data_IF_493972920474
#
_entry.id   IF_493972920474
#
_cell.length_a   1.000
_cell.length_b   1.000
_cell.length_c   1.000
_cell.angle_alpha   90.00
_cell.angle_beta   90.00
_cell.angle_gamma   90.00
#
_symmetry.space_group_name_H-M   'P 1'
#
loop_
_entity.id
_entity.type
_entity.pdbx_description
1 polymer ?
#
# COMPACT_ATOMS: atom_id res chain seq x y z
N UNK A 1 3.55 18.46 -13.32
CA UNK A 1 3.17 19.70 -12.33
C UNK A 1 3.98 18.89 -10.76
N UNK A 2 4.32 19.73 -10.21
CA UNK A 2 4.68 19.00 -8.52
C UNK A 2 3.17 19.32 -8.30
N UNK A 3 2.77 17.88 -7.27
CA UNK A 3 1.48 17.35 -6.65
C UNK A 3 1.29 18.68 -5.97
N UNK A 4 0.59 19.58 -6.37
CA UNK A 4 0.53 21.08 -5.48
C UNK A 4 -0.65 19.90 -4.80
N UNK A 5 -0.48 20.09 -3.29
CA UNK A 5 -1.20 19.05 -2.53
C UNK A 5 -2.71 19.48 -2.53
N UNK A 6 -3.23 19.01 -2.98
CA UNK A 6 -5.02 19.09 -2.97
C UNK A 6 -5.34 18.99 -1.71
N UNK A 7 -5.04 17.95 -1.16
CA UNK A 7 -5.68 18.12 0.12
C UNK A 7 -5.57 18.96 1.33
N UNK A 8 -4.35 19.73 1.18
CA UNK A 8 -3.41 20.61 1.98
C UNK A 8 -4.35 21.95 1.78
N UNK A 9 -4.83 21.97 0.57
CA UNK A 9 -5.74 23.55 0.08
C UNK A 9 -6.95 22.93 0.36
N UNK A 10 -7.34 21.42 0.50
CA UNK A 10 -8.55 21.43 1.12
C UNK A 10 -8.90 21.91 2.40
N UNK A 11 -7.96 21.05 3.19
CA UNK A 11 -7.84 21.28 4.62
C UNK A 11 -7.89 22.70 4.91
N UNK A 12 -7.17 23.40 4.03
CA UNK A 12 -7.17 25.08 4.76
C UNK A 12 -8.19 26.00 3.99
N UNK A 13 -8.91 25.52 3.34
CA UNK A 13 -10.28 25.55 3.16
C UNK A 13 -11.50 25.45 4.06
N UNK A 14 -11.68 24.59 4.63
CA UNK A 14 -11.93 23.98 5.38
C UNK A 14 -12.01 24.57 7.15
N UNK A 15 -10.85 25.22 7.26
CA UNK A 15 -9.81 25.30 8.46
C UNK A 15 -10.41 26.92 8.55
N UNK A 16 -10.32 27.32 7.57
CA UNK A 16 -10.14 28.96 7.38
C UNK A 16 -11.21 29.62 6.91
N UNK A 17 -12.26 29.35 6.06
CA UNK A 17 -13.28 30.09 5.50
C UNK A 17 -14.49 28.70 6.50
N UNK A 18 -14.70 29.55 7.36
CA UNK A 18 -16.11 28.73 8.19
C UNK A 18 -17.17 28.52 7.62
N UNK A 19 -17.82 29.48 6.65
CA UNK A 19 -19.04 30.22 6.31
C UNK A 19 -18.69 29.55 4.62
N UNK A 20 -17.95 28.79 3.73
CA UNK A 20 -18.04 28.53 2.76
C UNK A 20 -19.55 27.44 2.69
N UNK A 21 -19.87 27.87 2.00
CA UNK A 21 -21.15 27.19 1.65
C UNK A 21 -21.22 25.39 0.77
N UNK A 22 -20.07 25.18 0.32
CA UNK A 22 -19.70 24.02 -0.24
C UNK A 22 -19.40 22.86 0.70
N UNK A 23 -18.80 23.75 2.26
CA UNK A 23 -17.96 22.99 3.34
C UNK A 23 -18.05 21.39 3.25
N UNK A 24 -19.31 21.37 3.62
CA UNK A 24 -19.15 19.73 3.81
C UNK A 24 -19.12 18.68 2.55
N UNK A 25 -19.40 19.44 1.43
CA UNK A 25 -18.87 18.22 0.51
C UNK A 25 -17.59 18.26 0.14
N UNK A 26 -16.90 19.44 0.57
CA UNK A 26 -15.86 19.71 0.44
C UNK A 26 -14.78 18.26 1.26
N UNK A 27 -15.44 18.36 2.52
CA UNK A 27 -14.74 17.26 3.63
C UNK A 27 -15.30 16.37 3.32
N UNK A 28 -16.43 15.63 2.70
CA UNK A 28 -16.87 14.22 2.30
C UNK A 28 -15.57 14.09 1.22
N UNK A 29 -15.35 15.20 0.11
CA UNK A 29 -14.66 14.67 -0.49
C UNK A 29 -13.11 13.98 -0.33
N UNK A 30 -12.62 14.98 0.97
CA UNK A 30 -11.34 14.86 1.33
C UNK A 30 -11.40 13.83 2.25
N UNK A 31 -12.30 13.20 2.87
CA UNK A 31 -12.42 12.07 3.86
C UNK A 31 -12.36 10.92 2.41
N UNK A 32 -13.64 10.30 1.53
CA UNK A 32 -13.21 9.73 1.11
C UNK A 32 -11.36 9.71 0.15
N UNK A 33 -11.05 10.75 -0.29
CA UNK A 33 -9.98 10.69 -0.74
C UNK A 33 -8.83 9.84 0.20
N UNK A 34 -8.65 10.35 1.21
CA UNK A 34 -7.61 9.55 2.60
C UNK A 34 -7.78 8.60 2.28
N UNK A 35 -9.13 7.77 3.13
CA UNK A 35 -9.94 6.37 2.95
C UNK A 35 -9.19 5.66 1.46
N UNK A 36 -9.37 5.98 0.59
CA UNK A 36 -9.24 5.37 -0.96
C UNK A 36 -7.27 5.19 -0.80
N UNK A 37 -7.42 5.99 -0.61
CA UNK A 37 -5.16 6.50 -0.55
C UNK A 37 -5.19 5.44 0.30
N UNK A 38 -5.61 5.62 1.67
CA UNK A 38 -5.16 4.69 2.64
C UNK A 38 -5.30 3.15 2.67
N UNK A 39 -6.41 2.78 2.28
CA UNK A 39 -6.55 1.25 1.69
C UNK A 39 -5.48 1.18 0.75
N UNK A 40 -5.77 1.74 -0.67
CA UNK A 40 -4.23 1.55 -1.40
C UNK A 40 -2.88 1.14 -0.75
N UNK A 41 -2.67 1.87 -0.19
CA UNK A 41 -1.61 1.70 0.61
C UNK A 41 -0.85 0.36 1.50
N UNK A 42 -2.51 -0.13 2.60
CA UNK A 42 -2.56 -0.79 3.20
C UNK A 42 -2.21 -2.32 2.05
N UNK A 43 -3.02 -2.27 1.17
CA UNK A 43 -3.05 -3.18 0.10
C UNK A 43 -1.79 -3.40 -0.89
N UNK A 44 -0.93 -2.76 -0.65
CA UNK A 44 0.56 -2.44 -1.37
C UNK A 44 1.54 -2.96 0.02
N UNK A 45 1.24 -2.73 0.95
CA UNK A 45 1.88 -3.02 1.77
C UNK A 45 1.35 -4.63 2.45
N UNK A 46 0.36 -5.29 2.10
CA UNK A 46 0.32 -6.69 2.38
C UNK A 46 0.96 -7.47 0.74
N UNK A 47 1.17 -6.77 -0.42
CA UNK A 47 1.40 -6.95 -0.84
C UNK A 47 3.20 -7.39 -1.35
N UNK A 48 3.59 -6.86 -0.77
CA UNK A 48 5.13 -6.55 -0.16
C UNK A 48 5.51 -7.48 0.85
N UNK A 49 4.77 -7.79 2.02
CA UNK A 49 4.92 -8.83 3.22
C UNK A 49 4.82 -10.27 1.79
N UNK A 50 4.07 -10.62 1.17
CA UNK A 50 3.67 -11.72 0.35
C UNK A 50 4.72 -11.73 -0.09
N UNK A 51 5.45 -10.53 -1.14
CA UNK A 51 6.56 -11.33 -1.61
C UNK A 51 7.95 -11.21 -1.01
N UNK A 52 7.90 -10.47 0.49
CA UNK A 52 9.00 -10.63 1.01
C UNK A 52 8.85 -12.56 1.85
N UNK A 53 7.38 -12.81 2.24
CA UNK A 53 7.93 -14.01 2.24
C UNK A 53 8.29 -14.83 1.22
N UNK A 54 8.18 -14.81 0.63
CA UNK A 54 8.23 -15.93 -0.61
C UNK A 54 9.77 -15.84 -0.71
N UNK A 55 10.27 -14.55 -0.56
CA UNK A 55 11.82 -14.85 -0.66
C UNK A 55 13.15 -15.70 0.36
N UNK A 56 11.62 -15.49 1.68
CA UNK A 56 12.46 -15.96 2.93
C UNK A 56 12.00 -17.79 2.66
N UNK A 57 11.03 -18.28 2.03
CA UNK A 57 10.67 -19.64 1.79
C UNK A 57 11.66 -19.78 1.02
N UNK A 58 11.88 -19.68 0.13
CA UNK A 58 12.99 -20.02 -1.35
C UNK A 58 14.00 -19.71 -0.70
N UNK A 59 14.67 -19.10 0.78
CA UNK A 59 15.64 -19.35 0.84
C UNK A 59 15.92 -20.57 2.13
N UNK A 60 14.82 -20.39 2.56
CA UNK A 60 14.55 -21.55 3.84
C UNK A 60 14.96 -23.42 2.82
N UNK A 61 14.29 -22.93 1.92
CA UNK A 61 14.04 -24.30 0.78
C UNK A 61 16.00 -24.80 1.00
N UNK A 62 16.52 -23.94 0.18
CA UNK A 62 17.40 -24.02 -0.22
C UNK A 62 18.68 -24.47 0.90
N UNK A 63 18.49 -23.92 2.13
CA UNK A 63 19.36 -23.73 3.63
C UNK A 63 18.60 -25.53 3.95
N UNK A 64 17.89 -25.61 4.00
CA UNK A 64 17.52 -27.31 4.18
C UNK A 64 18.30 -28.32 3.48
N UNK A 65 18.34 -27.72 1.89
CA UNK A 65 18.94 -28.79 1.44
C UNK A 65 20.53 -28.91 1.64
N UNK A 66 21.55 -27.67 1.75
CA UNK A 66 22.26 -27.35 2.18
C UNK A 66 22.79 -28.30 3.15
N UNK A 67 21.67 -28.08 4.77
CA UNK A 67 22.11 -28.60 5.61
C UNK A 67 21.82 -30.25 5.83
N UNK A 68 21.05 -30.97 4.93
CA UNK A 68 20.64 -32.39 4.80
C UNK A 68 21.86 -32.73 3.83
N UNK A 69 22.61 -31.85 2.98
CA UNK A 69 23.86 -32.95 2.57
C UNK A 69 24.77 -32.43 3.50
N UNK A 70 25.10 -31.45 4.10
CA UNK A 70 26.05 -31.71 5.48
C UNK A 70 26.00 -33.12 6.27
N UNK A 71 24.72 -33.11 6.67
CA UNK A 71 24.44 -34.10 7.48
C UNK A 71 24.27 -35.67 6.86
N UNK A 72 24.40 -35.58 5.42
CA UNK A 72 24.66 -36.62 4.72
C UNK A 72 26.44 -37.19 4.40
N UNK A 73 26.99 -36.28 4.40
CA UNK A 73 28.44 -35.89 4.48
C UNK A 73 28.76 -36.31 6.05
N UNK A 74 28.25 -35.59 7.28
CA UNK A 74 28.73 -36.16 8.54
C UNK A 74 28.71 -37.31 8.84
N UNK A 75 27.24 -37.74 8.56
CA UNK A 75 27.18 -39.20 9.05
C UNK A 75 27.45 -40.18 8.40
N UNK A 76 28.57 -40.12 7.44
CA UNK A 76 29.06 -41.52 7.25
C UNK A 76 30.87 -41.05 7.33
N UNK A 77 30.92 -39.96 8.72
CA UNK A 77 31.77 -39.95 9.20
C UNK A 77 31.83 -40.58 10.70
N UNK A 78 30.65 -39.79 11.32
CA UNK A 78 30.48 -40.59 12.69
C UNK A 78 29.38 -41.08 13.21
N UNK A 79 28.54 -41.84 12.15
CA UNK A 79 27.73 -42.85 12.43
C UNK A 79 26.34 -42.24 13.45
N UNK A 80 25.61 -41.18 12.97
CA UNK A 80 24.82 -40.33 13.79
C UNK A 80 23.27 -41.01 14.27
N UNK A 81 23.29 -41.72 15.31
CA UNK A 81 22.54 -42.34 15.92
C UNK A 81 20.83 -41.98 15.37
N UNK A 82 20.87 -40.73 15.38
CA UNK A 82 19.15 -40.34 15.10
C UNK A 82 19.02 -40.20 13.78
N UNK A 83 20.30 -40.10 12.56
CA UNK A 83 20.57 -39.65 11.39
C UNK A 83 18.83 -40.01 10.55
N UNK A 84 18.14 -40.90 10.91
CA UNK A 84 17.05 -41.25 10.17
C UNK A 84 15.59 -40.10 10.28
N UNK A 85 15.79 -39.99 11.81
CA UNK A 85 14.90 -39.18 12.20
C UNK A 85 15.28 -38.30 11.78
N UNK A 86 16.30 -37.38 11.55
CA UNK A 86 16.82 -35.87 11.24
C UNK A 86 15.74 -35.73 9.38
N UNK A 87 16.16 -37.00 8.75
CA UNK A 87 16.35 -37.12 7.30
C UNK A 87 14.38 -37.08 6.93
N UNK A 88 13.38 -37.61 8.21
CA UNK A 88 12.70 -37.89 7.82
C UNK A 88 11.60 -36.26 8.53
N UNK A 89 12.50 -35.54 9.50
CA UNK A 89 11.99 -34.03 9.52
C UNK A 89 12.12 -33.32 8.33
N UNK A 90 13.35 -33.51 7.31
CA UNK A 90 13.64 -32.16 6.44
C UNK A 90 12.83 -33.20 5.21
N UNK A 91 12.56 -34.23 4.73
CA UNK A 91 11.21 -34.42 3.84
C UNK A 91 9.66 -34.15 4.41
N UNK A 92 9.94 -34.16 5.66
CA UNK A 92 8.74 -33.51 5.84
C UNK A 92 8.36 -32.11 5.66
N UNK A 93 9.72 -31.09 6.54
CA UNK A 93 9.77 -29.45 5.64
C UNK A 93 9.71 -29.61 4.55
N UNK A 94 10.25 -30.40 3.67
CA UNK A 94 10.24 -30.25 1.94
C UNK A 94 8.47 -30.33 1.43
N UNK A 95 8.02 -31.49 2.14
CA UNK A 95 6.66 -31.57 1.53
C UNK A 95 5.50 -30.57 2.06
N UNK A 96 6.47 -29.49 3.07
CA UNK A 96 5.00 -28.46 3.22
C UNK A 96 5.11 -27.59 1.94
N UNK A 97 3.87 -27.75 1.11
CA UNK A 97 3.63 -26.73 -0.10
C UNK A 97 3.17 -25.46 0.93
N UNK A 98 3.72 -24.80 0.37
CA UNK A 98 3.78 -22.64 0.78
C UNK A 98 3.34 -22.72 -0.31
N UNK A 99 1.74 -22.74 -1.17
CA UNK A 99 1.23 -22.04 -1.74
C UNK A 99 1.05 -20.61 -1.58
N UNK A 100 1.52 -19.70 -1.85
CA UNK A 100 1.51 -17.98 -1.87
C UNK A 100 -0.27 -18.12 -2.67
N UNK A 101 -1.50 -17.91 -2.40
CA UNK A 101 -2.31 -18.29 -3.29
C UNK A 101 -2.04 -16.89 -4.68
N UNK A 102 -1.74 -17.14 -5.80
CA UNK A 102 -1.89 -15.96 -6.52
C UNK A 102 -3.06 -15.87 -6.90
N UNK A 103 -4.59 -16.41 -6.89
CA UNK A 103 -5.49 -15.88 -6.95
C UNK A 103 -5.84 -15.07 -6.05
N UNK A 104 -5.41 -14.90 -4.63
CA UNK A 104 -5.70 -13.99 -3.54
C UNK A 104 -4.84 -12.83 -4.54
N UNK A 105 -2.98 -13.18 -4.34
CA UNK A 105 -2.60 -11.68 -5.19
C UNK A 105 -3.27 -11.15 -6.38
N UNK A 106 -3.83 -11.67 -7.24
CA UNK A 106 -4.28 -11.19 -8.37
C UNK A 106 -5.74 -10.78 -8.14
N UNK A 107 -6.16 -11.12 -7.20
CA UNK A 107 -6.90 -10.27 -6.61
C UNK A 107 -6.97 -8.97 -5.15
N UNK A 108 -5.84 -8.73 -4.76
CA UNK A 108 -5.73 -7.74 -4.13
C UNK A 108 -5.31 -6.99 -5.33
N UNK A 109 -4.34 -7.16 -6.71
CA UNK A 109 -4.40 -6.20 -7.20
C UNK A 109 -4.87 -5.70 -8.34
N UNK A 110 -5.87 -6.22 -8.68
CA UNK A 110 -7.25 -5.51 -9.18
C UNK A 110 -8.25 -4.73 -8.32
N UNK A 111 -8.33 -5.30 -7.11
CA UNK A 111 -8.64 -4.03 -6.01
C UNK A 111 -7.86 -2.73 -6.12
N UNK A 112 -6.35 -2.77 -6.18
CA UNK A 112 -5.86 -1.46 -5.91
C UNK A 112 -6.27 -0.60 -7.45
N UNK A 113 -6.03 -1.37 -8.50
CA UNK A 113 -6.63 -0.65 -9.73
C UNK A 113 -7.61 -0.40 -9.60
N UNK A 114 -9.00 -0.84 -9.41
CA UNK A 114 -9.99 -0.19 -9.22
C UNK A 114 -9.81 0.96 -8.14
N UNK A 115 -9.53 1.13 -6.63
CA UNK A 115 -9.44 1.91 -5.86
C UNK A 115 -8.88 3.38 -7.07
N UNK A 116 -7.37 2.71 -7.57
CA UNK A 116 -6.45 3.92 -8.31
C UNK A 116 -7.65 4.74 -9.03
N UNK A 117 -8.66 4.25 -9.87
CA UNK A 117 -9.37 4.45 -10.66
C UNK A 117 -10.59 5.80 -10.07
N UNK A 118 -10.84 5.16 -8.57
CA UNK A 118 -12.20 5.68 -8.03
C UNK A 118 -10.96 6.84 -7.34
N UNK A 119 -9.68 6.90 -6.59
CA UNK A 119 -9.26 7.88 -6.01
C UNK A 119 -9.04 9.20 -7.50
N UNK A 120 -8.58 8.83 -8.67
CA UNK A 120 -8.40 9.89 -9.77
C UNK A 120 -9.77 10.42 -10.11
N UNK A 121 -10.99 9.84 -9.72
CA UNK A 121 -12.31 10.76 -10.12
C UNK A 121 -12.66 11.23 -8.91
N UNK A 122 -12.01 10.98 -7.49
CA UNK A 122 -12.28 11.84 -6.07
C UNK A 122 -11.27 12.90 -6.42
N UNK A 123 -9.83 13.03 -6.81
CA UNK A 123 -9.08 13.55 -7.10
C UNK A 123 -9.69 15.02 -7.87
N UNK A 124 -10.32 14.72 -9.04
CA UNK A 124 -11.04 15.48 -10.35
C UNK A 124 -12.12 16.19 -9.52
N UNK A 125 -12.55 15.79 -8.65
CA UNK A 125 -13.89 16.08 -8.03
C UNK A 125 -13.07 17.40 -6.33
N UNK A 126 -12.55 16.97 -6.16
CA UNK A 126 -11.51 17.41 -5.01
C UNK A 126 -11.02 19.25 -6.19
N UNK A 127 -9.86 18.96 -7.06
CA UNK A 127 -9.84 20.13 -7.69
C UNK A 127 -10.47 21.22 -8.61
N UNK A 128 -11.77 20.48 -8.55
CA UNK A 128 -12.92 21.38 -9.10
C UNK A 128 -13.63 22.13 -8.00
N UNK A 129 -13.86 21.20 -7.12
CA UNK A 129 -14.49 22.26 -6.03
C UNK A 129 -13.12 23.29 -5.57
N UNK A 130 -12.16 23.27 -5.24
CA UNK A 130 -11.38 23.89 -4.81
C UNK A 130 -11.03 25.25 -5.89
N UNK A 131 -10.66 24.86 -7.50
CA UNK A 131 -10.92 26.25 -8.46
C UNK A 131 -12.04 26.85 -8.27
N UNK A 132 -13.64 26.26 -8.02
CA UNK A 132 -14.48 27.17 -7.95
C UNK A 132 -14.68 27.78 -6.48
N UNK A 133 -13.89 27.45 -5.79
CA UNK A 133 -13.58 28.48 -4.54
C UNK A 133 -12.52 29.37 -5.00
N UNK A 134 -11.18 29.01 -5.42
CA UNK A 134 -10.19 29.99 -5.83
C UNK A 134 -11.14 31.14 -6.65
N UNK A 135 -11.73 30.87 -7.93
CA UNK A 135 -12.96 32.05 -8.79
C UNK A 135 -13.41 32.63 -7.91
N UNK A 136 -14.30 32.19 -7.01
CA UNK A 136 -15.54 32.93 -6.09
C UNK A 136 -14.28 34.19 -4.85
N UNK A 137 -13.04 33.94 -4.67
CA UNK A 137 -12.26 34.28 -3.56
C UNK A 137 -11.48 34.83 -3.82
N UNK A 138 -10.97 35.17 -5.38
CA UNK A 138 -9.50 35.43 -5.56
C UNK A 138 -9.84 36.45 -7.68
N UNK A 139 -11.25 35.99 -7.84
CA UNK A 139 -11.57 36.01 -9.29
C UNK A 139 -10.52 35.24 -10.30
N UNK A 140 -9.70 34.05 -10.34
CA UNK A 140 -9.26 33.41 -11.04
C UNK A 140 -8.98 31.94 -10.39
N UNK A 141 -8.38 31.31 -11.16
CA UNK A 141 -8.19 29.66 -10.80
C UNK A 141 -6.81 29.43 -10.86
N UNK A 142 -6.11 30.35 -10.42
CA UNK A 142 -4.62 30.55 -9.58
C UNK A 142 -4.48 29.94 -8.01
N UNK A 143 -3.90 28.52 -8.64
CA UNK A 143 -3.38 28.06 -7.09
C UNK A 143 -2.97 28.46 -6.10
N UNK A 144 -1.90 29.44 -6.12
CA UNK A 144 -0.63 30.29 -5.84
C UNK A 144 -1.09 31.17 -4.99
N UNK A 145 -2.60 31.97 -6.01
CA UNK A 145 -2.82 32.86 -5.12
C UNK A 145 -4.18 32.77 -4.51
N UNK A 146 -4.65 31.80 -4.42
CA UNK A 146 -5.65 31.02 -3.28
C UNK A 146 -4.72 30.80 -2.08
N UNK A 147 -3.67 29.50 -2.52
CA UNK A 147 -2.75 29.43 -1.54
C UNK A 147 -2.83 31.18 -0.41
N UNK A 148 -1.60 32.05 -1.51
CA UNK A 148 -1.51 33.13 -0.60
C UNK A 148 -2.66 34.06 0.13
N UNK A 149 -4.12 33.56 -0.41
CA UNK A 149 -5.34 34.17 0.47
C UNK A 149 -5.91 33.37 1.74
N UNK A 150 -5.62 32.07 1.61
CA UNK A 150 -5.54 31.10 2.51
C UNK A 150 -4.72 31.42 3.74
N UNK A 151 -3.58 31.62 3.28
CA UNK A 151 -2.61 32.07 4.37
C UNK A 151 -2.33 33.41 4.87
N UNK A 152 -2.96 34.68 4.46
CA UNK A 152 -3.04 35.97 4.83
C UNK A 152 -4.40 36.05 5.79
N UNK A 153 -5.63 35.41 5.61
CA UNK A 153 -6.49 34.99 6.49
C UNK A 153 -6.27 34.28 8.03
#
# INVERSE_FOLDING_TARGET
MEEMDLKKIAELIILKDKDFEEKDKLKELLVKYVKIRDEIGILESILEDFEELDIKLKNLAKDIEITEKLLDKLNKNINISNYNEIKKLFKKFKSIEISLDESSRWDIYHKIETLKKDLEDVERQLEFAILNYAIAKTGNDNYLELMRYLEER
#
